data_IF_230424685558
#
_entry.id   IF_230424685558
#
_cell.length_a   1.000
_cell.length_b   1.000
_cell.length_c   1.000
_cell.angle_alpha   90.00
_cell.angle_beta   90.00
_cell.angle_gamma   90.00
#
_symmetry.space_group_name_H-M   'P 1'
#
loop_
_entity.id
_entity.type
_entity.pdbx_description
1 polymer ?
#
# COMPACT_ATOMS: atom_id res chain seq x y z
N UNK A 1 -2.95 -5.35 9.09
CA UNK A 1 -2.51 -3.98 9.53
C UNK A 1 -1.46 -4.22 8.84
N UNK A 2 -0.75 -2.73 8.40
CA UNK A 2 0.44 -2.57 7.94
C UNK A 2 1.30 -2.24 8.76
N UNK A 3 2.67 -2.95 8.88
CA UNK A 3 3.49 -2.77 10.16
C UNK A 3 4.34 -1.40 9.98
N UNK A 4 5.18 -0.52 10.82
CA UNK A 4 6.17 0.50 10.98
C UNK A 4 7.05 0.16 9.49
N UNK A 5 7.47 -1.29 9.33
CA UNK A 5 8.66 -1.55 8.52
C UNK A 5 7.82 -1.83 6.40
N UNK A 6 6.86 -1.41 6.57
CA UNK A 6 6.37 -1.42 5.32
C UNK A 6 5.46 -3.07 4.88
N UNK A 7 5.19 -3.95 5.44
CA UNK A 7 4.98 -5.26 5.73
C UNK A 7 3.15 -5.16 5.98
N UNK A 8 2.44 -5.58 5.14
CA UNK A 8 1.09 -6.38 5.32
C UNK A 8 0.91 -8.02 5.70
N UNK A 9 0.49 -7.67 6.93
CA UNK A 9 0.55 -9.12 7.05
C UNK A 9 -1.08 -9.75 7.19
N UNK A 10 -1.31 -10.69 6.71
CA UNK A 10 -2.71 -11.30 6.23
C UNK A 10 -2.82 -12.80 6.47
N UNK A 11 -4.06 -13.30 6.93
CA UNK A 11 -4.16 -14.55 6.79
C UNK A 11 -4.88 -15.39 6.03
N UNK A 12 -4.29 -16.21 5.42
CA UNK A 12 -4.88 -17.01 4.16
C UNK A 12 -4.57 -18.96 4.19
N UNK A 13 -5.59 -19.47 4.25
CA UNK A 13 -5.75 -20.84 4.54
C UNK A 13 -5.14 -20.96 5.98
N UNK A 14 -5.76 -20.14 7.10
CA UNK A 14 -5.07 -20.39 8.14
C UNK A 14 -3.73 -20.01 8.54
N UNK A 15 -2.53 -19.77 7.86
CA UNK A 15 -1.39 -19.48 7.95
C UNK A 15 -1.82 -17.37 7.50
N UNK A 16 -0.54 -17.10 8.83
CA UNK A 16 -0.23 -16.16 8.37
C UNK A 16 1.35 -15.17 7.45
N UNK A 17 0.50 -14.56 6.76
CA UNK A 17 1.87 -14.49 5.48
C UNK A 17 2.13 -12.88 5.82
N UNK A 18 3.31 -12.77 5.75
CA UNK A 18 3.83 -11.88 5.43
C UNK A 18 4.41 -10.96 4.17
N UNK A 19 3.62 -10.00 3.57
CA UNK A 19 3.62 -9.31 2.38
C UNK A 19 5.11 -7.70 2.44
N UNK A 20 5.95 -8.13 1.87
CA UNK A 20 6.86 -6.63 2.15
C UNK A 20 7.30 -5.96 0.51
N UNK A 21 7.00 -5.19 0.01
CA UNK A 21 6.75 -4.36 -1.62
C UNK A 21 8.15 -3.08 -0.37
N UNK A 22 9.06 -3.30 -1.15
CA UNK A 22 9.99 -2.66 -0.92
C UNK A 22 10.45 -1.85 -2.37
N UNK A 23 11.59 -0.93 -2.47
CA UNK A 23 12.06 -0.35 -3.17
C UNK A 23 12.60 -0.92 -4.66
N UNK A 24 13.45 -2.39 -4.30
CA UNK A 24 14.09 -2.94 -4.88
C UNK A 24 12.59 -3.70 -5.47
N UNK A 25 11.85 -3.95 -5.17
CA UNK A 25 10.77 -4.98 -5.57
C UNK A 25 9.99 -4.17 -6.43
N UNK A 26 9.64 -2.54 -6.58
CA UNK A 26 9.02 -1.86 -7.45
C UNK A 26 10.37 -1.77 -8.26
N UNK A 27 11.51 -1.97 -8.13
CA UNK A 27 12.69 -1.56 -9.40
C UNK A 27 12.69 -2.77 -10.05
N UNK A 28 11.95 -3.81 -9.69
CA UNK A 28 11.69 -5.33 -10.47
C UNK A 28 10.60 -5.21 -11.05
N UNK A 29 9.64 -5.12 -10.80
CA UNK A 29 8.07 -4.42 -11.40
C UNK A 29 8.21 -3.39 -12.82
N UNK A 30 9.10 -2.58 -12.21
CA UNK A 30 9.35 -1.15 -13.53
C UNK A 30 10.31 -1.61 -15.04
N UNK A 31 11.28 -2.79 -14.34
CA UNK A 31 12.09 -3.33 -15.34
C UNK A 31 11.54 -4.44 -16.21
N UNK A 32 10.49 -5.31 -15.65
CA UNK A 32 9.46 -6.19 -16.03
C UNK A 32 8.29 -5.45 -16.92
N UNK A 33 7.57 -4.36 -16.17
CA UNK A 33 6.49 -3.92 -16.52
C UNK A 33 6.20 -2.26 -17.77
N UNK A 34 7.48 -1.98 -17.75
CA UNK A 34 8.10 -0.03 -18.17
C UNK A 34 7.70 0.26 -17.31
N UNK A 35 7.97 2.02 -17.68
CA UNK A 35 8.00 3.11 -16.85
C UNK A 35 7.16 3.39 -15.73
N UNK A 36 5.69 3.21 -16.28
CA UNK A 36 4.76 3.09 -15.61
C UNK A 36 4.36 2.26 -14.67
N UNK A 37 5.18 1.21 -14.60
CA UNK A 37 4.57 -0.12 -13.77
C UNK A 37 3.33 -0.63 -14.51
N UNK A 38 3.24 -0.89 -15.79
CA UNK A 38 1.88 -1.85 -16.07
C UNK A 38 0.64 -0.20 -15.96
N UNK A 39 1.00 0.61 -15.42
CA UNK A 39 0.16 1.64 -15.55
C UNK A 39 -0.50 1.61 -13.41
N UNK A 40 0.25 0.62 -12.99
CA UNK A 40 0.11 0.41 -11.50
C UNK A 40 -0.16 1.47 -11.14
N UNK A 41 0.42 2.46 -11.41
CA UNK A 41 0.76 3.92 -10.34
C UNK A 41 0.02 4.97 -10.91
N UNK A 42 -1.00 4.82 -12.10
CA UNK A 42 -1.41 5.84 -13.20
C UNK A 42 -2.63 6.25 -12.49
N UNK A 43 -2.86 7.62 -11.77
CA UNK A 43 -4.27 7.92 -11.08
C UNK A 43 -4.57 8.42 -12.09
N UNK A 44 -4.49 8.81 -13.21
CA UNK A 44 -5.70 9.15 -14.48
C UNK A 44 -6.06 8.31 -15.16
N UNK A 45 -5.74 6.72 -14.87
CA UNK A 45 -6.40 5.70 -15.42
C UNK A 45 -8.08 5.92 -15.79
N UNK A 46 -8.40 5.79 -17.20
CA UNK A 46 -9.72 6.17 -17.51
C UNK A 46 -10.48 4.83 -16.96
N UNK A 47 -11.64 4.72 -16.71
CA UNK A 47 -12.81 3.51 -17.03
C UNK A 47 -12.33 2.13 -17.66
N UNK A 48 -12.02 2.12 -18.92
CA UNK A 48 -12.19 1.50 -20.19
C UNK A 48 -10.47 0.82 -20.07
N UNK A 49 -9.67 1.54 -19.13
CA UNK A 49 -8.08 0.88 -19.35
C UNK A 49 -7.84 0.21 -18.12
N UNK A 50 -7.87 -1.16 -18.89
CA UNK A 50 -7.56 -2.53 -17.74
C UNK A 50 -6.82 -2.61 -17.34
N UNK A 51 -5.96 -3.19 -16.18
CA UNK A 51 -4.39 -3.36 -15.50
C UNK A 51 -4.48 -4.32 -16.69
N UNK A 52 -3.20 -4.78 -16.49
CA UNK A 52 -2.43 -5.52 -16.47
C UNK A 52 -2.52 -7.11 -15.38
N UNK A 53 -3.58 -7.62 -15.14
CA UNK A 53 -3.53 -8.34 -13.98
C UNK A 53 -2.34 -9.21 -13.79
N UNK A 54 -1.50 -9.50 -14.77
CA UNK A 54 0.24 -9.79 -14.67
C UNK A 54 0.84 -9.27 -13.50
N UNK A 55 0.34 -7.68 -13.40
CA UNK A 55 1.09 -6.92 -12.37
C UNK A 55 0.93 -7.13 -10.80
N UNK A 56 -0.59 -7.58 -11.19
CA UNK A 56 -1.33 -7.90 -9.73
C UNK A 56 -0.78 -8.94 -9.17
N UNK A 57 -0.41 -9.53 -9.63
CA UNK A 57 0.29 -11.40 -9.47
C UNK A 57 1.60 -11.16 -9.05
N UNK A 58 2.67 -10.07 -9.86
CA UNK A 58 3.88 -10.15 -9.61
C UNK A 58 4.26 -9.39 -8.26
N UNK A 59 3.48 -8.16 -8.41
CA UNK A 59 3.73 -7.67 -6.87
C UNK A 59 3.51 -8.01 -5.55
N UNK A 60 2.40 -9.40 -5.75
CA UNK A 60 2.03 -9.84 -4.86
C UNK A 60 3.16 -11.16 -4.36
N UNK A 61 3.68 -11.30 -5.70
CA UNK A 61 4.63 -12.46 -5.79
C UNK A 61 6.36 -11.99 -4.99
N UNK A 62 6.36 -10.76 -5.69
CA UNK A 62 7.60 -9.76 -5.13
C UNK A 62 7.56 -9.99 -3.57
N UNK A 63 6.69 -9.25 -3.06
CA UNK A 63 6.15 -9.24 -1.92
C UNK A 63 6.27 -10.17 -0.88
N UNK A 64 5.94 -11.56 -1.39
CA UNK A 64 6.07 -12.68 -0.97
C UNK A 64 7.44 -13.21 -1.21
N UNK A 65 8.18 -13.15 -1.74
CA UNK A 65 9.50 -13.35 -1.76
C UNK A 65 10.08 -12.69 -0.93
N UNK A 66 9.96 -11.13 -0.53
CA UNK A 66 10.80 -10.42 -0.05
C UNK A 66 10.10 -10.62 1.67
N UNK A 67 9.15 -10.42 2.04
CA UNK A 67 8.90 -10.53 3.48
C UNK A 67 8.10 -11.94 3.78
N UNK A 68 8.44 -12.94 3.22
CA UNK A 68 8.64 -14.52 3.74
C UNK A 68 9.65 -15.21 3.16
N UNK A 69 10.66 -14.65 2.53
CA UNK A 69 11.91 -15.27 2.32
C UNK A 69 11.53 -16.71 0.88
N UNK A 70 10.16 -16.68 0.61
CA UNK A 70 9.92 -17.77 -0.10
C UNK A 70 10.96 -17.80 -1.62
N UNK A 71 10.63 -18.69 -2.61
CA UNK A 71 11.57 -18.85 -4.01
C UNK A 71 10.15 -18.75 -4.72
N UNK A 72 10.99 -18.09 -5.66
CA UNK A 72 9.58 -17.45 -6.40
C UNK A 72 8.78 -18.30 -7.12
N UNK A 73 9.00 -19.87 -7.12
CA UNK A 73 8.06 -20.16 -8.42
C UNK A 73 6.43 -20.19 -7.12
N UNK A 74 7.16 -20.84 -5.92
CA UNK A 74 6.16 -20.99 -4.41
C UNK A 74 5.62 -19.73 -4.40
N UNK A 75 6.51 -18.24 -4.49
CA UNK A 75 5.51 -17.33 -4.43
C UNK A 75 4.90 -16.50 -5.39
N UNK A 76 5.14 -16.95 -7.17
CA UNK A 76 4.30 -17.03 -8.07
C UNK A 76 2.94 -17.83 -8.00
N UNK A 77 2.90 -19.03 -7.81
CA UNK A 77 1.55 -19.81 -7.01
C UNK A 77 0.55 -19.36 -5.88
N UNK A 78 1.42 -19.02 -4.86
CA UNK A 78 0.71 -18.39 -3.72
C UNK A 78 0.06 -17.04 -4.08
N UNK A 79 0.26 -16.47 -4.97
CA UNK A 79 0.43 -14.94 -5.22
C UNK A 79 -0.96 -14.81 -5.83
N UNK A 80 -0.78 -15.51 -7.25
CA UNK A 80 -1.90 -16.24 -8.18
C UNK A 80 -3.16 -16.73 -7.18
N UNK A 81 -2.99 -17.17 -6.28
CA UNK A 81 -4.33 -17.67 -5.72
C UNK A 81 -4.83 -16.80 -4.62
N UNK A 82 -3.73 -15.50 -3.77
CA UNK A 82 -4.40 -14.48 -3.02
C UNK A 82 -5.21 -13.87 -3.85
N UNK A 83 -4.68 -13.23 -5.21
CA UNK A 83 -4.95 -12.29 -5.78
C UNK A 83 -6.65 -12.40 -6.39
N UNK A 84 -6.65 -14.22 -6.95
CA UNK A 84 -7.91 -14.96 -6.80
C UNK A 84 -8.37 -14.37 -6.04
N UNK A 85 -8.23 -15.36 -4.63
CA UNK A 85 -9.02 -15.04 -3.65
C UNK A 85 -9.91 -13.75 -3.56
N UNK A 86 -8.71 -12.33 -3.23
CA UNK A 86 -9.12 -10.93 -3.10
C UNK A 86 -8.23 -10.00 -3.92
N UNK A 87 -8.87 -9.32 -4.69
CA UNK A 87 -8.48 -8.55 -5.82
C UNK A 87 -7.64 -7.38 -5.15
N UNK A 88 -8.93 -7.05 -3.88
CA UNK A 88 -8.41 -6.23 -3.19
C UNK A 88 -6.79 -6.33 -2.21
N UNK A 89 -6.21 -6.80 -1.81
CA UNK A 89 -4.75 -7.38 -1.04
C UNK A 89 -4.08 -6.31 -2.44
N UNK A 90 -4.08 -6.26 -3.43
CA UNK A 90 -2.57 -5.27 -4.17
C UNK A 90 -2.75 -4.03 -3.48
N UNK A 91 -4.59 -3.31 -3.52
CA UNK A 91 -4.65 -2.00 -2.93
C UNK A 91 -4.19 -1.67 -1.50
N UNK A 92 -4.37 -2.90 -0.77
CA UNK A 92 -3.94 -3.07 0.61
C UNK A 92 -2.34 -3.04 0.85
N UNK A 93 -1.51 -3.67 -0.11
CA UNK A 93 -0.11 -3.84 0.17
C UNK A 93 0.34 -2.30 -0.70
N UNK A 94 0.10 -1.89 -1.76
CA UNK A 94 0.59 -0.68 -2.05
C UNK A 94 0.45 0.55 -1.25
N UNK A 95 -0.81 0.48 -0.31
CA UNK A 95 -0.92 0.86 1.14
C UNK A 95 0.13 1.03 1.87
N UNK A 96 0.37 -0.02 2.24
CA UNK A 96 1.69 -0.83 3.41
C UNK A 96 2.78 -0.48 2.86
N UNK A 97 3.14 -0.29 1.36
CA UNK A 97 4.18 0.02 1.15
C UNK A 97 4.86 1.60 0.51
N UNK A 98 3.65 2.14 0.91
CA UNK A 98 3.94 3.78 0.73
C UNK A 98 2.72 3.99 2.19
N UNK A 99 3.31 4.00 3.15
CA UNK A 99 2.76 4.61 4.43
C UNK A 99 2.58 6.50 4.68
N UNK A 100 1.23 6.53 4.25
CA UNK A 100 1.31 8.14 4.41
C UNK A 100 1.89 8.37 5.99
N UNK A 101 2.51 9.58 5.59
CA UNK A 101 3.30 10.45 6.41
C UNK A 101 2.28 10.63 7.41
N UNK A 102 1.97 9.93 8.43
CA UNK A 102 0.63 10.47 9.28
C UNK A 102 1.62 12.25 9.78
N UNK A 103 1.26 13.02 9.22
CA UNK A 103 1.04 14.56 9.98
C UNK A 103 1.04 14.25 11.59
N UNK A 104 1.66 14.40 12.16
CA UNK A 104 1.42 14.29 13.65
C UNK A 104 0.70 15.58 13.67
N UNK A 105 -0.43 15.45 14.38
CA UNK A 105 -1.34 16.53 14.96
C UNK A 105 -0.37 17.34 15.44
N UNK A 106 -0.48 18.45 14.98
CA UNK A 106 0.49 19.67 15.32
C UNK A 106 -0.48 20.08 16.99
N UNK A 107 0.10 18.96 17.91
CA UNK A 107 0.33 19.53 19.64
C UNK A 107 0.32 21.38 19.69
N UNK A 108 -0.60 21.95 20.37
CA UNK A 108 -0.05 23.12 20.99
C UNK A 108 -0.04 24.51 20.25
N UNK A 109 -1.07 25.45 19.52
CA UNK A 109 -0.82 26.44 19.01
C UNK A 109 -2.54 27.12 20.47
N UNK A 110 -1.73 27.33 21.22
CA UNK A 110 -2.09 27.87 22.45
C UNK A 110 -1.64 29.75 22.45
N UNK A 111 -1.96 30.61 21.22
CA UNK A 111 -1.96 32.11 21.32
C UNK A 111 -2.96 32.87 20.50
N UNK A 112 -3.76 33.05 21.31
CA UNK A 112 -4.15 34.45 21.29
C UNK A 112 -5.37 34.74 20.61
N UNK A 113 -6.66 34.27 20.67
CA UNK A 113 -7.53 35.14 20.53
C UNK A 113 -8.78 35.79 21.67
N UNK A 114 -8.85 37.10 21.64
CA UNK A 114 -9.51 38.14 22.90
C UNK A 114 -11.00 37.76 22.79
N UNK A 115 -11.31 37.16 24.27
CA UNK A 115 -12.78 37.05 24.85
C UNK A 115 -12.90 38.41 25.86
N UNK A 116 -13.22 39.39 24.74
CA UNK A 116 -13.66 40.79 25.51
C UNK A 116 -15.15 40.78 25.57
N UNK A 117 -15.96 40.24 26.70
CA UNK A 117 -16.90 40.09 27.29
C UNK A 117 -18.16 41.59 26.76
N UNK A 118 -19.25 41.48 26.05
CA UNK A 118 -20.40 42.89 25.87
C UNK A 118 -20.80 42.91 27.02
N UNK A 119 -21.21 44.36 27.43
CA UNK A 119 -22.06 44.71 28.36
C UNK A 119 -22.44 46.24 28.44
N UNK A 120 -23.65 46.45 28.18
CA UNK A 120 -24.57 47.76 27.98
C UNK A 120 -24.63 47.94 29.44
N UNK A 121 -25.43 49.24 29.36
CA UNK A 121 -25.89 50.25 30.29
C UNK A 121 -24.70 51.31 30.74
N UNK A 122 -25.19 52.50 30.87
CA UNK A 122 -26.47 53.45 31.61
C UNK A 122 -26.14 54.91 30.72
#
# INVERSE_FOLDING_TARGET
MADITGALHITHDGRELTLRLSMAGLGRLQNQHGPSIGGLLDENRGEDQLLNFGILVDAVSIALQKGMRMDSEEADDLADDLVSADQGIVARLLEAAFPEPQVAEKTGAARGKSAGKPRARR
#
